data_IF_513587610275
#
_entry.id   IF_513587610275
#
_cell.length_a   1.000
_cell.length_b   1.000
_cell.length_c   1.000
_cell.angle_alpha   90.00
_cell.angle_beta   90.00
_cell.angle_gamma   90.00
#
_symmetry.space_group_name_H-M   'P 1'
#
loop_
_entity.id
_entity.type
_entity.pdbx_description
1 polymer ?
#
# COMPACT_ATOMS: atom_id res chain seq x y z
N UNK A 1 9.82 -0.73 9.72
CA UNK A 1 8.15 -0.89 9.82
C UNK A 1 7.60 -1.01 8.26
N UNK A 2 5.97 -1.30 8.47
CA UNK A 2 5.55 -2.00 7.29
C UNK A 2 5.88 -0.87 6.38
N UNK A 3 5.18 0.20 6.50
CA UNK A 3 5.43 1.00 5.49
C UNK A 3 6.56 1.39 4.53
N UNK A 4 8.02 1.46 5.74
CA UNK A 4 9.37 1.35 5.30
C UNK A 4 9.96 0.16 4.66
N UNK A 5 9.31 -0.85 4.67
CA UNK A 5 10.12 -2.31 4.30
C UNK A 5 10.38 -2.35 2.53
N UNK A 6 11.22 -2.47 2.22
CA UNK A 6 11.77 -2.50 0.95
C UNK A 6 10.88 -2.84 -0.19
N UNK A 7 10.12 -4.20 0.54
CA UNK A 7 9.47 -5.29 -0.32
C UNK A 7 7.85 -4.27 -0.77
N UNK A 8 7.52 -4.80 -1.69
CA UNK A 8 5.43 -4.43 -1.18
C UNK A 8 4.64 -5.43 -0.32
N UNK A 9 4.37 -4.71 0.49
CA UNK A 9 3.44 -5.11 1.58
C UNK A 9 1.85 -5.45 1.17
N UNK A 10 1.44 -6.32 1.38
CA UNK A 10 -0.29 -6.20 1.33
C UNK A 10 -0.86 -6.46 2.73
N UNK A 11 -1.32 -5.58 3.25
CA UNK A 11 -2.35 -6.17 4.81
C UNK A 11 -3.73 -7.11 3.63
N UNK A 12 -4.23 -8.18 4.56
CA UNK A 12 -5.42 -8.52 4.45
C UNK A 12 -6.43 -8.28 5.89
N UNK A 13 -7.62 -7.51 5.59
CA UNK A 13 -8.06 -7.44 6.37
C UNK A 13 -9.80 -8.64 6.68
N UNK A 14 -9.75 -9.27 7.49
CA UNK A 14 -10.65 -10.72 7.63
C UNK A 14 -11.37 -10.63 8.50
N UNK A 15 -11.87 -9.82 9.55
CA UNK A 15 -12.60 -9.72 10.53
C UNK A 15 -12.50 -7.98 11.06
N UNK A 16 -12.71 -7.85 12.67
CA UNK A 16 -12.29 -6.59 13.20
C UNK A 16 -10.67 -5.98 13.36
N UNK A 17 -11.27 -4.98 12.68
CA UNK A 17 -10.15 -4.26 12.39
C UNK A 17 -9.97 -2.36 13.13
N UNK A 18 -9.41 -2.66 14.30
CA UNK A 18 -9.95 -1.33 15.05
C UNK A 18 -8.75 -0.42 15.66
N UNK A 19 -8.72 0.40 15.93
CA UNK A 19 -7.87 1.50 16.25
C UNK A 19 -6.57 1.13 15.53
N UNK A 20 -5.40 1.47 16.69
CA UNK A 20 -4.49 0.40 16.38
C UNK A 20 -4.06 -0.20 15.27
N UNK A 21 -5.06 -2.04 14.98
CA UNK A 21 -5.22 -2.46 14.10
C UNK A 21 -5.42 -1.98 12.85
N UNK A 22 -5.91 -0.79 12.44
CA UNK A 22 -6.66 -0.21 11.51
C UNK A 22 -5.57 0.90 10.97
N UNK A 23 -4.92 1.44 11.73
CA UNK A 23 -3.27 2.01 11.46
C UNK A 23 -2.29 1.17 10.86
N UNK A 24 -2.31 0.18 11.19
CA UNK A 24 -1.01 -0.95 10.86
C UNK A 24 -1.68 -1.57 9.72
N UNK A 25 -3.06 -1.11 9.24
CA UNK A 25 -3.50 -1.81 8.13
C UNK A 25 -3.35 -0.93 6.95
N UNK A 26 -3.93 0.09 7.26
CA UNK A 26 -3.29 1.50 6.37
C UNK A 26 -1.98 1.43 6.38
N UNK A 27 -1.25 1.49 7.03
CA UNK A 27 0.55 1.35 6.79
C UNK A 27 1.13 0.21 5.69
N UNK A 28 0.67 -0.94 5.09
CA UNK A 28 0.89 -1.34 4.19
C UNK A 28 0.38 -0.58 2.68
N UNK A 29 1.62 -1.21 1.72
CA UNK A 29 1.26 0.01 -0.16
C UNK A 29 -0.11 -1.08 0.06
N UNK A 30 -0.90 -2.19 -0.32
CA UNK A 30 -1.65 -2.84 -0.19
C UNK A 30 -2.69 -2.98 0.88
N UNK A 31 -4.04 -2.80 0.63
CA UNK A 31 -5.01 -3.31 1.47
C UNK A 31 -6.08 -4.02 1.02
N UNK A 32 -6.19 -4.99 1.03
CA UNK A 32 -7.41 -6.19 0.71
C UNK A 32 -8.71 -5.86 1.78
N UNK A 33 -9.74 -5.76 1.99
CA UNK A 33 -10.54 -6.33 2.80
C UNK A 33 -11.70 -7.02 2.36
N UNK A 34 -12.17 -8.18 2.83
CA UNK A 34 -13.39 -8.83 2.77
C UNK A 34 -14.56 -7.98 3.23
N UNK A 35 -15.63 -8.30 2.63
CA UNK A 35 -16.97 -7.35 2.55
C UNK A 35 -17.67 -7.48 4.09
N UNK A 36 -17.05 -9.06 4.67
CA UNK A 36 -17.39 -9.07 6.02
C UNK A 36 -16.55 -8.47 7.30
N UNK A 37 -15.79 -7.53 6.82
CA UNK A 37 -14.79 -7.11 7.19
C UNK A 37 -15.62 -5.19 8.02
N UNK A 38 -14.80 -5.18 9.87
CA UNK A 38 -15.31 -4.33 10.19
C UNK A 38 -14.18 -3.39 10.56
N UNK A 39 -13.88 -1.96 10.41
CA UNK A 39 -13.44 -0.90 10.62
C UNK A 39 -13.65 -0.27 11.45
N UNK A 40 -12.54 0.58 12.63
CA UNK A 40 -13.53 0.87 13.82
C UNK A 40 -12.27 2.00 14.31
N UNK A 41 -12.75 3.71 13.94
CA UNK A 41 -11.58 4.35 15.32
C UNK A 41 -12.45 4.68 16.23
N UNK A 42 -12.02 4.53 17.97
CA UNK A 42 -12.92 5.02 18.65
C UNK A 42 -11.89 5.60 19.68
N UNK A 43 -11.08 6.10 19.56
CA UNK A 43 -10.38 6.51 20.53
C UNK A 43 -10.55 7.92 20.88
N UNK A 44 -11.42 8.88 20.25
CA UNK A 44 -11.98 9.56 20.40
C UNK A 44 -13.21 9.59 21.75
N UNK A 45 -13.82 8.44 21.83
CA UNK A 45 -14.67 8.03 22.66
C UNK A 45 -14.17 7.51 23.65
N UNK A 46 -12.82 7.40 24.19
CA UNK A 46 -12.37 6.77 25.16
C UNK A 46 -11.57 8.40 25.56
N UNK A 47 -11.72 9.35 24.92
CA UNK A 47 -10.18 10.30 25.58
C UNK A 47 -9.43 10.75 25.27
N UNK A 48 -8.69 9.81 23.89
CA UNK A 48 -7.61 9.32 23.07
C UNK A 48 -7.49 10.26 22.12
N UNK A 49 -6.26 10.48 21.42
CA UNK A 49 -6.54 10.86 19.87
C UNK A 49 -5.26 9.79 19.23
N UNK A 50 -6.26 9.74 17.98
CA UNK A 50 -5.53 8.73 17.18
C UNK A 50 -4.02 9.07 16.52
N UNK A 51 -3.11 9.64 16.82
CA UNK A 51 -2.51 10.68 16.34
C UNK A 51 -1.09 9.73 15.56
N UNK A 52 -0.96 8.43 16.31
CA UNK A 52 0.11 7.53 15.51
C UNK A 52 -0.30 6.97 14.30
N UNK A 53 -1.52 6.86 14.14
CA UNK A 53 -2.09 6.23 12.97
C UNK A 53 -3.01 7.22 11.75
N UNK A 54 -2.83 7.86 12.31
CA UNK A 54 -3.50 9.54 11.73
C UNK A 54 -3.01 9.84 10.06
N UNK A 55 -1.21 9.80 10.12
CA UNK A 55 -0.58 9.55 9.13
C UNK A 55 -0.81 8.55 7.60
N UNK A 56 -1.09 7.25 8.07
CA UNK A 56 -1.54 6.49 7.24
C UNK A 56 -3.04 6.32 7.42
N UNK A 57 -3.88 6.88 7.61
CA UNK A 57 -5.08 7.09 7.04
C UNK A 57 -5.05 8.32 6.11
N UNK A 58 -4.78 9.39 6.59
CA UNK A 58 -4.62 10.47 5.74
C UNK A 58 -4.09 10.11 4.12
N UNK A 59 -2.92 8.96 4.04
CA UNK A 59 -2.59 8.50 2.89
C UNK A 59 -3.56 7.70 2.05
N UNK A 60 -4.82 7.20 2.67
CA UNK A 60 -5.53 5.87 2.25
C UNK A 60 -7.36 7.10 1.67
N UNK A 61 -7.51 7.87 2.65
CA UNK A 61 -8.38 8.34 1.90
C UNK A 61 -8.65 9.93 2.52
N UNK A 62 -9.70 10.75 1.81
CA UNK A 62 -9.24 12.30 1.97
C UNK A 62 -10.06 12.89 3.24
N UNK A 63 -8.80 13.54 3.50
CA UNK A 63 -8.92 14.49 5.01
C UNK A 63 -10.34 14.78 5.41
N UNK A 64 -11.37 15.25 4.85
CA UNK A 64 -12.84 14.99 5.17
C UNK A 64 -13.22 14.12 5.68
N UNK A 65 -12.99 12.68 4.98
CA UNK A 65 -13.12 11.51 5.53
C UNK A 65 -12.55 10.52 7.06
N UNK A 66 -11.39 10.85 6.39
CA UNK A 66 -10.16 10.85 8.18
C UNK A 66 -10.74 11.52 9.10
N UNK A 67 -11.22 12.72 9.08
CA UNK A 67 -11.41 13.58 9.91
C UNK A 67 -13.25 13.12 10.52
N UNK A 68 -13.79 13.09 9.93
CA UNK A 68 -15.05 12.93 10.11
C UNK A 68 -15.22 10.99 10.90
N UNK A 69 -14.42 10.37 10.58
CA UNK A 69 -14.41 9.11 11.18
C UNK A 69 -13.44 9.06 12.37
N UNK A 70 -12.70 9.85 12.92
CA UNK A 70 -11.61 9.98 14.08
C UNK A 70 -12.19 11.23 14.80
N UNK A 71 -13.33 11.99 14.88
CA UNK A 71 -13.85 12.86 15.01
C UNK A 71 -15.13 12.36 15.91
N UNK A 72 -15.85 11.54 15.26
CA UNK A 72 -16.99 10.67 15.56
C UNK A 72 -17.06 9.30 16.22
N UNK A 73 -15.77 9.01 16.10
CA UNK A 73 -15.16 7.46 16.34
C UNK A 73 -16.17 6.74 15.64
N UNK A 74 -16.54 6.77 14.53
CA UNK A 74 -17.39 5.79 13.40
C UNK A 74 -16.92 4.59 13.04
N UNK A 75 -17.45 3.52 12.34
CA UNK A 75 -17.24 2.55 12.10
C UNK A 75 -17.31 2.10 10.44
N UNK A 76 -16.89 1.54 9.66
CA UNK A 76 -17.40 1.15 8.53
C UNK A 76 -17.23 -0.07 8.05
N UNK A 77 -17.96 -0.73 7.07
CA UNK A 77 -17.72 -2.21 6.54
C UNK A 77 -17.02 -2.24 5.71
N UNK A 78 -16.12 -3.27 4.93
CA UNK A 78 -15.58 -3.65 4.40
C UNK A 78 -16.06 -3.24 2.97
N UNK A 79 -16.95 -3.17 2.19
CA UNK A 79 -17.67 -2.72 1.22
C UNK A 79 -17.35 -0.88 1.41
N UNK A 80 -17.83 -0.40 2.28
CA UNK A 80 -17.46 1.05 2.43
C UNK A 80 -16.09 1.83 2.73
N UNK A 81 -15.41 0.24 3.48
CA UNK A 81 -13.94 0.55 3.44
C UNK A 81 -13.36 1.16 1.94
N UNK A 82 -13.69 -0.11 0.99
CA UNK A 82 -13.37 -0.15 -0.36
C UNK A 82 -13.64 1.37 -1.07
N UNK A 83 -15.62 1.50 -1.44
CA UNK A 83 -15.76 2.74 -2.00
C UNK A 83 -14.94 4.18 -1.48
N UNK A 84 -14.48 4.28 -0.33
CA UNK A 84 -13.87 5.51 0.20
C UNK A 84 -12.68 5.39 -0.15
N UNK A 85 -11.97 4.42 -0.82
CA UNK A 85 -10.24 4.49 -0.62
C UNK A 85 -9.57 4.04 0.21
N UNK A 86 -9.90 3.65 1.08
CA UNK A 86 -9.52 2.92 2.78
C UNK A 86 -8.94 1.59 1.71
N UNK A 87 -9.26 1.14 1.31
CA UNK A 87 -9.14 -0.88 0.74
C UNK A 87 -8.98 -0.42 -0.62
N UNK A 88 -7.79 -0.93 -1.49
CA UNK A 88 -7.95 -1.25 -2.52
C UNK A 88 -8.28 -2.39 -3.08
N UNK A 89 -8.58 -3.07 -2.93
CA UNK A 89 -9.48 -4.13 -3.04
C UNK A 89 -10.33 -4.90 -2.20
N UNK A 90 -11.68 -5.52 -3.27
CA UNK A 90 -13.08 -6.39 -1.91
C UNK A 90 -12.86 -7.30 -2.45
N UNK A 91 -13.31 -8.16 -1.43
CA UNK A 91 -13.04 -9.82 -1.50
C UNK A 91 -14.46 -10.22 -1.03
N UNK A 92 -15.38 -11.06 -1.79
CA UNK A 92 -16.74 -11.46 -1.54
C UNK A 92 -16.68 -12.99 -0.83
N UNK A 93 -15.34 -13.60 -1.36
CA UNK A 93 -15.05 -14.72 -0.42
C UNK A 93 -13.39 -14.88 -0.20
N UNK A 94 -13.43 -16.36 -0.02
CA UNK A 94 -11.76 -16.62 0.45
C UNK A 94 -11.29 -16.72 -1.18
N UNK A 95 -12.09 -17.71 -1.91
CA UNK A 95 -11.50 -17.78 -2.84
C UNK A 95 -11.16 -16.47 -4.09
N UNK A 96 -12.30 -15.82 -4.30
CA UNK A 96 -11.96 -14.23 -4.31
C UNK A 96 -10.61 -13.40 -3.70
N UNK A 97 -10.61 -13.50 -2.52
CA UNK A 97 -9.63 -12.93 -1.96
C UNK A 97 -7.75 -13.68 -2.07
N UNK A 98 -7.45 -15.18 -2.76
CA UNK A 98 -6.93 -15.91 -2.80
C UNK A 98 -6.42 -15.83 -4.13
N UNK A 99 -7.56 -15.22 -5.35
CA UNK A 99 -7.48 -14.51 -6.54
C UNK A 99 -6.59 -13.67 -6.75
N UNK A 100 -6.84 -12.58 -5.94
CA UNK A 100 -6.61 -11.16 -5.81
C UNK A 100 -5.31 -11.12 -5.38
N UNK A 101 -4.77 -12.04 -4.26
CA UNK A 101 -3.83 -11.80 -3.61
C UNK A 101 -2.65 -12.50 -5.25
N UNK A 102 -3.25 -13.80 -5.44
CA UNK A 102 -2.54 -14.59 -7.06
C UNK A 102 -2.05 -13.05 -7.80
N UNK A 103 -3.05 -12.94 -8.41
CA UNK A 103 -2.54 -11.49 -8.75
C UNK A 103 -1.89 -10.21 -8.80
N UNK A 104 -1.95 -9.58 -7.35
CA UNK A 104 -1.29 -8.71 -7.01
C UNK A 104 0.01 -9.26 -6.85
N UNK A 105 0.58 -10.39 -6.35
CA UNK A 105 1.64 -11.35 -6.55
C UNK A 105 2.61 -11.41 -8.29
N UNK A 106 1.78 -11.91 -8.91
CA UNK A 106 2.01 -11.79 -10.08
C UNK A 106 2.71 -10.60 -10.71
N UNK A 107 1.77 -9.08 -10.85
CA UNK A 107 1.78 -8.01 -10.83
C UNK A 107 3.42 -7.41 -10.33
N UNK A 108 3.66 -8.29 -8.84
CA UNK A 108 4.60 -7.58 -8.43
C UNK A 108 6.30 -8.29 -9.08
N UNK A 109 5.82 -9.77 -9.39
CA UNK A 109 7.11 -10.32 -9.66
C UNK A 109 7.55 -9.69 -11.07
N UNK A 110 7.15 -8.87 -11.92
CA UNK A 110 7.14 -8.65 -12.69
C UNK A 110 8.10 -7.19 -12.75
N UNK A 111 8.17 -6.34 -11.54
CA UNK A 111 9.16 -5.44 -11.30
C UNK A 111 10.45 -5.75 -10.41
N UNK A 112 11.28 -5.24 -11.21
CA UNK A 112 12.70 -4.87 -10.67
C UNK A 112 12.84 -4.77 -8.72
N UNK A 113 12.99 -5.69 -7.77
CA UNK A 113 13.52 -5.29 -6.59
C UNK A 113 13.67 -4.01 -6.11
N UNK A 114 14.99 -4.02 -6.67
CA UNK A 114 15.53 -2.42 -6.08
C UNK A 114 14.63 -1.53 -6.82
N UNK A 115 14.54 -1.39 -7.99
CA UNK A 115 13.09 -0.39 -8.15
C UNK A 115 11.86 -0.19 -7.23
N UNK A 116 11.61 -1.14 -6.74
CA UNK A 116 10.24 -0.85 -6.15
C UNK A 116 10.99 -0.27 -4.54
N UNK A 117 12.39 -1.07 -4.09
CA UNK A 117 12.46 -0.43 -2.89
C UNK A 117 13.04 1.16 -2.84
N UNK A 118 13.28 1.52 -4.01
CA UNK A 118 13.91 3.09 -4.26
C UNK A 118 12.38 3.66 -4.63
N UNK A 119 11.40 3.45 -5.27
CA UNK A 119 10.18 3.93 -5.31
C UNK A 119 9.53 3.77 -3.65
N UNK A 120 9.43 2.94 -3.33
CA UNK A 120 9.03 3.41 -1.74
C UNK A 120 9.42 4.46 -0.86
N UNK A 121 11.14 4.34 -1.05
CA UNK A 121 11.81 5.19 -0.20
C UNK A 121 11.66 6.66 -0.52
N UNK A 122 11.39 6.80 -2.15
CA UNK A 122 11.33 8.68 -2.60
C UNK A 122 10.23 8.74 -1.88
N UNK A 123 8.72 7.87 -2.35
CA UNK A 123 7.01 8.35 -2.21
C UNK A 123 7.60 8.46 -0.36
N UNK A 124 7.95 7.90 0.38
CA UNK A 124 7.76 8.10 1.52
C UNK A 124 7.95 9.68 2.07
N UNK A 125 9.04 10.03 1.48
CA UNK A 125 9.09 11.47 1.54
C UNK A 125 8.74 12.38 0.30
N UNK A 126 7.20 12.14 -0.03
CA UNK A 126 6.52 12.56 -1.23
C UNK A 126 5.97 14.17 -0.50
N UNK A 127 5.45 14.64 0.76
CA UNK A 127 5.46 15.54 0.71
C UNK A 127 6.58 16.64 0.38
N UNK A 128 8.17 16.45 0.32
CA UNK A 128 8.25 17.23 -0.26
C UNK A 128 9.33 17.17 -1.07
N UNK A 129 8.70 16.79 -2.59
CA UNK A 129 9.45 15.74 -3.50
C UNK A 129 10.14 16.96 -4.03
N UNK A 130 11.80 16.82 -4.31
CA UNK A 130 12.35 17.84 -5.22
C UNK A 130 12.86 17.28 -6.00
N UNK A 131 12.81 18.36 -7.63
CA UNK A 131 12.99 17.50 -8.26
C UNK A 131 14.54 17.37 -9.09
N UNK A 132 15.01 18.03 -8.54
CA UNK A 132 16.37 17.53 -8.29
C UNK A 132 17.06 16.14 -7.54
N UNK A 133 16.48 15.76 -7.14
CA UNK A 133 16.79 14.09 -6.07
C UNK A 133 16.24 13.47 -6.82
N UNK A 134 15.03 13.71 -7.73
CA UNK A 134 13.96 12.43 -8.29
C UNK A 134 14.56 12.41 -9.51
N UNK A 135 15.36 13.60 -10.35
CA UNK A 135 16.18 13.01 -11.71
C UNK A 135 17.82 12.07 -10.74
N UNK A 136 18.06 12.58 -10.02
CA UNK A 136 19.10 12.40 -9.58
C UNK A 136 19.19 10.14 -9.21
N UNK A 137 17.71 9.86 -8.38
CA UNK A 137 17.24 8.67 -8.36
C UNK A 137 17.23 8.34 -9.51
N UNK A 138 16.21 8.82 -10.55
CA UNK A 138 16.25 8.11 -11.57
C UNK A 138 17.40 7.73 -12.18
N UNK A 139 18.56 8.27 -12.64
CA UNK A 139 19.97 8.06 -12.73
C UNK A 139 20.47 7.12 -12.54
N UNK A 140 20.41 6.80 -11.10
CA UNK A 140 20.68 6.01 -9.98
C UNK A 140 20.58 4.78 -10.43
N UNK A 141 19.39 4.87 -10.94
CA UNK A 141 18.12 3.26 -11.03
C UNK A 141 18.52 3.10 -12.36
N UNK A 142 18.57 3.79 -13.33
CA UNK A 142 19.32 3.61 -14.81
C UNK A 142 20.46 2.61 -14.90
N UNK A 143 21.43 3.40 -13.98
CA UNK A 143 22.77 2.87 -14.17
C UNK A 143 22.92 1.75 -13.51
N UNK A 144 22.32 1.06 -12.19
CA UNK A 144 22.19 0.22 -11.46
C UNK A 144 22.14 -1.17 -12.56
N UNK A 145 22.58 -2.32 -12.28
CA UNK A 145 22.55 -3.91 -12.64
C UNK A 145 21.15 -4.11 -13.57
N UNK A 146 19.85 -3.63 -12.18
CA UNK A 146 18.93 -3.96 -12.54
C UNK A 146 17.94 -2.93 -13.07
N UNK A 147 18.53 -1.99 -13.40
CA UNK A 147 17.75 -1.12 -14.77
C UNK A 147 18.55 -1.49 -15.89
N UNK A 148 19.54 -1.85 -16.25
CA UNK A 148 20.51 -2.34 -17.19
C UNK A 148 20.17 -3.32 -17.84
N UNK A 149 19.81 -4.41 -17.10
CA UNK A 149 18.67 -5.48 -17.32
C UNK A 149 17.51 -5.27 -18.19
N UNK A 150 17.01 -4.39 -17.52
CA UNK A 150 15.45 -3.94 -17.72
C UNK A 150 15.86 -3.21 -19.00
N UNK A 151 16.22 -2.23 -19.00
CA UNK A 151 16.22 -1.65 -20.73
C UNK A 151 16.74 -2.70 -21.22
N UNK A 152 17.74 -3.75 -20.97
CA UNK A 152 18.30 -4.56 -22.14
C UNK A 152 17.10 -5.81 -22.55
N UNK A 153 16.68 -6.21 -21.55
CA UNK A 153 15.54 -6.90 -21.60
C UNK A 153 14.43 -6.81 -22.28
N UNK A 154 13.94 -5.37 -22.33
CA UNK A 154 12.66 -4.41 -23.35
C UNK A 154 13.22 -4.20 -24.54
N UNK A 155 14.32 -4.13 -25.21
CA UNK A 155 14.83 -3.55 -26.14
C UNK A 155 15.27 -5.00 -27.05
N UNK A 156 15.43 -6.28 -26.43
CA UNK A 156 15.49 -7.69 -26.84
C UNK A 156 14.25 -8.14 -26.61
N UNK A 157 13.12 -7.53 -26.37
CA UNK A 157 11.70 -8.18 -26.05
C UNK A 157 11.72 -9.45 -25.43
N UNK A 158 12.11 -10.00 -24.47
CA UNK A 158 12.48 -11.07 -23.45
C UNK A 158 12.69 -10.42 -22.00
N UNK A 159 11.88 -11.17 -20.82
CA UNK A 159 11.96 -11.23 -19.93
C UNK A 159 13.37 -11.15 -19.18
N UNK A 160 13.05 -10.29 -18.19
CA UNK A 160 13.99 -9.89 -17.64
C UNK A 160 14.57 -10.73 -16.33
N UNK A 161 15.28 -10.71 -15.63
CA UNK A 161 16.23 -12.09 -14.70
C UNK A 161 15.12 -12.09 -13.66
N UNK A 162 14.19 -11.40 -13.29
CA UNK A 162 13.82 -11.37 -12.30
C UNK A 162 12.00 -12.16 -12.34
N UNK A 163 11.86 -11.41 -13.60
CA UNK A 163 10.43 -11.88 -14.11
C UNK A 163 10.39 -13.31 -14.48
N UNK A 164 11.43 -14.25 -14.34
CA UNK A 164 11.44 -15.53 -15.51
C UNK A 164 10.59 -16.45 -14.31
N UNK A 165 9.29 -17.14 -14.94
CA UNK A 165 8.74 -17.97 -14.22
C UNK A 165 9.52 -19.13 -13.55
N UNK A 166 9.62 -19.47 -12.67
CA UNK A 166 9.91 -20.72 -12.15
C UNK A 166 8.98 -21.96 -12.57
#
# INVERSE_FOLDING_TARGET
>A
MIHEAPQVTVSVVDGPCIAGGFGMACAADILITMESSYFKLSETKLGLIPSQISPYLLNRMTFSKARQLMLLGDDLDGSTAHSIGVADYLAHSYEDLYKVISQIKSKVMLCSPNAIAKTKSHLSKARNIDIQRSSQLFFECINHDEGLEGLQSFFEKRDPYWAKSK
#
